data_IF_036474888916
#
_entry.id   IF_036474888916
#
_cell.length_a   1.000
_cell.length_b   1.000
_cell.length_c   1.000
_cell.angle_alpha   90.00
_cell.angle_beta   90.00
_cell.angle_gamma   90.00
#
_symmetry.space_group_name_H-M   'P 1'
#
loop_
_entity.id
_entity.type
_entity.pdbx_description
1 polymer ?
#
# COMPACT_ATOMS: atom_id res chain seq x y z
N UNK A 1 -7.80 -5.01 6.90
CA UNK A 1 -6.87 -5.97 7.32
C UNK A 1 -6.04 -6.53 6.88
N UNK A 2 -5.35 -5.64 5.89
CA UNK A 2 -4.87 -5.38 4.95
C UNK A 2 -3.10 -5.68 5.35
N UNK A 3 -2.79 -5.51 5.93
CA UNK A 3 -1.61 -5.29 7.28
C UNK A 3 -0.79 -6.91 7.08
N UNK A 4 -1.36 -8.20 7.20
CA UNK A 4 -0.90 -9.14 6.97
C UNK A 4 -0.74 -9.58 5.40
N UNK A 5 -1.23 -9.01 4.42
CA UNK A 5 -0.90 -10.07 3.30
C UNK A 5 0.64 -9.06 2.57
N UNK A 6 0.87 -7.64 3.02
CA UNK A 6 2.02 -6.77 3.02
C UNK A 6 3.29 -7.52 3.87
N UNK A 7 2.83 -8.05 5.20
CA UNK A 7 3.69 -8.83 5.98
C UNK A 7 4.20 -9.64 5.27
N UNK A 8 2.89 -10.82 4.98
CA UNK A 8 3.08 -12.56 4.72
C UNK A 8 4.01 -11.73 3.53
N UNK A 9 3.94 -10.50 2.45
CA UNK A 9 5.19 -10.79 1.35
C UNK A 9 6.74 -10.89 2.22
N UNK A 10 6.85 -9.81 2.34
CA UNK A 10 8.26 -9.74 3.43
C UNK A 10 8.52 -10.75 4.42
N UNK A 11 7.74 -11.31 4.92
CA UNK A 11 8.18 -12.42 5.93
C UNK A 11 8.17 -13.56 4.50
N UNK A 12 7.77 -13.73 3.80
CA UNK A 12 8.14 -14.63 2.93
C UNK A 12 9.73 -14.74 1.68
N UNK A 13 9.80 -13.74 1.97
CA UNK A 13 10.96 -12.79 1.65
C UNK A 13 12.53 -13.24 1.98
N UNK A 14 12.57 -12.93 3.72
CA UNK A 14 13.21 -13.13 4.51
C UNK A 14 13.12 -14.27 5.39
N UNK A 15 12.65 -15.58 4.91
CA UNK A 15 12.50 -16.73 5.19
C UNK A 15 13.95 -18.00 5.00
N UNK A 16 14.21 -17.06 3.67
CA UNK A 16 15.52 -18.19 3.45
C UNK A 16 16.42 -17.49 4.22
N UNK A 17 16.88 -16.33 4.43
CA UNK A 17 17.67 -15.64 5.12
C UNK A 17 17.99 -15.93 6.82
N UNK A 18 16.95 -15.98 7.40
CA UNK A 18 16.80 -16.48 8.52
C UNK A 18 16.70 -17.77 8.44
N UNK A 19 16.54 -18.69 7.95
CA UNK A 19 17.28 -20.05 7.86
C UNK A 19 18.41 -20.59 8.02
N UNK A 20 18.96 -19.34 7.00
CA UNK A 20 20.68 -19.21 6.73
C UNK A 20 21.26 -18.85 8.18
N UNK A 21 20.61 -17.79 8.30
CA UNK A 21 21.60 -17.51 9.73
C UNK A 21 21.12 -18.23 11.27
N UNK A 22 19.88 -18.74 10.90
CA UNK A 22 19.52 -19.64 12.42
C UNK A 22 20.85 -21.65 11.83
N UNK A 23 20.83 -21.70 10.39
CA UNK A 23 22.01 -22.36 9.66
C UNK A 23 23.25 -22.06 10.77
N UNK A 24 23.76 -21.49 10.23
CA UNK A 24 25.21 -20.64 10.42
C UNK A 24 25.35 -20.43 11.96
N UNK A 25 24.52 -20.03 12.66
CA UNK A 25 24.27 -19.60 14.49
C UNK A 25 24.44 -20.77 15.01
N UNK A 26 23.68 -21.97 14.87
CA UNK A 26 23.59 -23.25 15.53
C UNK A 26 24.88 -23.67 15.23
N UNK A 27 25.88 -23.98 13.93
CA UNK A 27 26.88 -24.53 14.03
C UNK A 27 28.20 -23.54 14.64
N UNK A 28 27.93 -22.16 14.78
CA UNK A 28 28.85 -21.50 15.62
C UNK A 28 28.54 -22.16 17.01
N UNK A 29 28.03 -22.44 17.69
CA UNK A 29 27.52 -23.00 18.89
C UNK A 29 27.39 -24.28 19.53
N UNK A 30 27.67 -24.85 18.53
CA UNK A 30 28.00 -26.34 19.05
C UNK A 30 29.39 -27.04 18.08
N UNK A 31 30.45 -26.13 18.43
CA UNK A 31 31.82 -26.44 17.72
C UNK A 31 31.52 -28.24 18.13
N UNK A 32 32.14 -29.29 17.81
CA UNK A 32 32.71 -30.67 17.17
C UNK A 32 31.58 -31.57 17.39
N UNK A 33 30.00 -30.82 17.76
CA UNK A 33 29.17 -32.65 17.85
C UNK A 33 28.43 -32.38 16.38
N UNK A 34 28.82 -31.99 15.27
CA UNK A 34 28.14 -32.08 14.43
C UNK A 34 29.46 -33.07 13.19
N UNK A 35 29.19 -34.22 13.44
CA UNK A 35 30.42 -34.79 12.56
C UNK A 35 29.66 -34.15 11.26
N UNK A 36 30.52 -33.70 10.39
CA UNK A 36 30.05 -33.18 8.85
C UNK A 36 29.83 -34.77 8.69
N UNK A 37 28.17 -35.28 8.54
CA UNK A 37 27.89 -35.88 7.33
C UNK A 37 28.68 -35.70 6.82
N UNK A 38 30.13 -36.73 5.68
CA UNK A 38 30.15 -36.72 4.40
C UNK A 38 29.02 -36.62 3.52
N UNK A 39 28.48 -35.79 3.54
CA UNK A 39 27.58 -35.68 2.16
C UNK A 39 28.28 -36.15 0.91
N UNK A 40 29.22 -37.17 0.87
CA UNK A 40 30.33 -37.27 -0.61
C UNK A 40 29.09 -37.89 -1.68
N UNK A 41 27.77 -37.93 -1.35
CA UNK A 41 27.01 -37.97 -2.39
C UNK A 41 27.23 -36.53 -3.32
N UNK A 42 28.27 -36.18 -4.14
CA UNK A 42 28.09 -35.68 -5.92
C UNK A 42 27.11 -36.42 -5.99
N UNK A 43 25.66 -36.43 -5.79
CA UNK A 43 24.51 -36.58 -6.52
C UNK A 43 24.28 -35.72 -7.06
N UNK A 44 24.40 -36.35 -8.61
CA UNK A 44 23.63 -35.08 -9.52
C UNK A 44 22.78 -34.85 -9.42
N UNK A 45 21.69 -35.17 -8.54
CA UNK A 45 20.25 -34.96 -8.04
C UNK A 45 20.07 -33.45 -7.38
N UNK A 46 21.79 -33.43 -6.46
CA UNK A 46 21.64 -32.04 -5.61
C UNK A 46 21.84 -31.14 -6.80
N UNK A 47 22.89 -31.32 -7.67
CA UNK A 47 23.05 -30.05 -8.07
C UNK A 47 22.28 -29.68 -9.58
N UNK A 48 21.64 -31.22 -10.04
CA UNK A 48 19.99 -30.72 -10.92
C UNK A 48 19.38 -29.54 -9.76
N UNK A 49 18.57 -30.03 -8.90
CA UNK A 49 17.85 -29.68 -7.91
C UNK A 49 18.33 -27.75 -7.87
N UNK A 50 19.82 -27.97 -7.16
CA UNK A 50 20.30 -26.45 -7.19
C UNK A 50 20.03 -25.60 -7.93
N UNK A 51 20.51 -26.12 -9.67
CA UNK A 51 20.45 -25.18 -10.61
C UNK A 51 19.02 -25.37 -11.09
N UNK A 52 18.08 -25.79 -10.89
CA UNK A 52 16.61 -25.85 -11.11
C UNK A 52 16.44 -24.33 -10.16
N UNK A 53 16.80 -24.55 -9.55
CA UNK A 53 15.97 -23.81 -8.16
C UNK A 53 16.63 -22.23 -8.46
N UNK A 54 18.62 -22.40 -8.81
CA UNK A 54 19.21 -20.52 -9.14
C UNK A 54 18.04 -20.49 -10.53
N UNK A 55 18.05 -21.22 -11.26
CA UNK A 55 16.66 -21.05 -12.91
C UNK A 55 15.72 -20.91 -12.27
N UNK A 56 14.81 -20.84 -11.45
CA UNK A 56 13.89 -20.01 -11.40
C UNK A 56 14.10 -18.96 -10.36
N UNK A 57 14.58 -18.98 -9.93
CA UNK A 57 14.85 -17.09 -8.91
C UNK A 57 15.16 -16.39 -9.83
N UNK A 58 16.06 -16.38 -10.90
CA UNK A 58 16.46 -15.84 -11.69
C UNK A 58 15.00 -15.34 -13.15
N UNK A 59 14.49 -16.39 -13.15
CA UNK A 59 13.61 -16.80 -14.56
C UNK A 59 12.40 -16.49 -13.57
N UNK A 60 11.69 -16.67 -12.67
CA UNK A 60 10.24 -15.83 -12.39
C UNK A 60 10.51 -14.57 -12.22
N UNK A 61 11.65 -13.60 -11.58
CA UNK A 61 11.57 -11.80 -12.12
C UNK A 61 11.30 -11.31 -13.03
N UNK A 62 11.88 -12.54 -14.34
CA UNK A 62 12.20 -11.92 -16.01
C UNK A 62 10.61 -12.41 -16.19
N UNK A 63 9.85 -13.08 -15.84
CA UNK A 63 8.53 -13.86 -16.54
C UNK A 63 7.70 -12.89 -15.89
N UNK A 64 7.23 -12.95 -14.37
CA UNK A 64 7.02 -12.38 -14.01
C UNK A 64 6.81 -10.38 -14.85
N UNK A 65 7.94 -9.87 -14.95
CA UNK A 65 8.03 -8.69 -15.65
C UNK A 65 7.35 -8.66 -17.12
N UNK A 66 7.69 -9.76 -17.61
CA UNK A 66 7.18 -9.76 -18.80
C UNK A 66 5.62 -10.15 -18.98
N UNK A 67 5.14 -10.72 -18.61
CA UNK A 67 3.48 -11.49 -18.05
C UNK A 67 3.26 -10.00 -17.67
N UNK A 68 3.80 -9.36 -16.80
CA UNK A 68 2.80 -8.24 -16.20
C UNK A 68 3.06 -7.04 -17.26
N UNK A 69 1.59 -6.62 -17.57
CA UNK A 69 1.04 -5.84 -18.48
C UNK A 69 0.94 -4.72 -17.50
N UNK A 70 1.76 -3.76 -17.86
CA UNK A 70 0.93 -2.34 -16.91
C UNK A 70 -0.15 -2.37 -17.35
N UNK A 71 -0.86 -1.95 -16.54
CA UNK A 71 -2.52 -1.30 -16.50
C UNK A 71 -2.47 -0.50 -17.39
N UNK A 72 -3.41 -0.45 -18.63
CA UNK A 72 -3.00 0.30 -19.55
C UNK A 72 -4.19 1.47 -19.38
N UNK A 73 -3.52 2.38 -18.88
CA UNK A 73 -4.43 3.72 -18.60
C UNK A 73 -5.25 4.67 -19.74
N UNK A 74 -6.30 4.25 -19.57
CA UNK A 74 -7.06 5.45 -20.92
C UNK A 74 -7.29 6.54 -20.28
N UNK A 75 -6.61 7.88 -21.50
CA UNK A 75 -6.55 9.17 -21.32
C UNK A 75 -8.23 9.26 -20.93
N UNK A 76 -8.41 9.93 -19.94
CA UNK A 76 -10.18 10.95 -19.26
C UNK A 76 -9.73 11.81 -19.46
N UNK A 77 -10.85 12.51 -20.59
CA UNK A 77 -10.35 13.79 -20.77
C UNK A 77 -10.75 14.63 -19.12
N UNK A 78 -10.22 15.82 -18.39
CA UNK A 78 -10.12 16.09 -17.19
C UNK A 78 -9.50 17.39 -17.33
N UNK A 79 -10.52 18.49 -17.18
CA UNK A 79 -10.18 20.06 -17.29
C UNK A 79 -9.03 20.83 -16.74
N UNK A 80 -9.28 20.07 -15.17
CA UNK A 80 -8.32 20.55 -13.98
C UNK A 80 -6.99 19.32 -13.81
N UNK A 81 -7.69 18.77 -12.86
CA UNK A 81 -6.38 17.96 -12.43
C UNK A 81 -6.60 16.47 -12.42
N UNK A 82 -6.01 15.26 -13.25
CA UNK A 82 -6.26 13.49 -13.51
C UNK A 82 -5.26 13.00 -12.26
N UNK A 83 -5.82 12.23 -11.51
CA UNK A 83 -4.47 11.18 -10.76
C UNK A 83 -5.44 9.77 -11.26
N UNK A 84 -4.39 8.95 -11.27
CA UNK A 84 -4.87 7.06 -11.66
C UNK A 84 -4.65 7.12 -10.20
N UNK A 85 -5.04 6.11 -9.66
CA UNK A 85 -4.83 5.54 -8.20
C UNK A 85 -5.80 4.23 -7.83
N UNK A 86 -4.50 3.62 -7.76
CA UNK A 86 -5.35 2.18 -6.52
C UNK A 86 -5.62 1.87 -5.66
N UNK A 87 -7.51 1.67 -5.96
CA UNK A 87 -8.39 1.76 -4.90
C UNK A 87 -8.46 0.24 -3.97
N UNK A 88 -8.48 0.50 -2.96
CA UNK A 88 -9.03 -0.87 -2.01
C UNK A 88 -10.05 -0.67 -0.91
N UNK A 89 -11.22 -1.06 -1.09
CA UNK A 89 -12.29 -0.79 -0.31
C UNK A 89 -11.79 -0.58 1.25
N UNK A 90 -10.54 -1.25 1.22
CA UNK A 90 -10.40 -1.97 3.28
C UNK A 90 -9.16 -0.63 2.98
N UNK A 91 -8.38 0.00 2.51
CA UNK A 91 -7.86 0.84 2.67
C UNK A 91 -8.37 2.09 2.93
N UNK A 92 -9.89 2.58 3.16
CA UNK A 92 -9.81 4.38 3.21
C UNK A 92 -10.80 4.62 4.68
N UNK A 93 -10.50 5.54 5.03
CA UNK A 93 -11.43 6.56 5.89
C UNK A 93 -12.73 6.52 5.42
N UNK A 94 -13.71 6.51 5.54
CA UNK A 94 -14.63 7.36 5.43
C UNK A 94 -15.39 7.69 6.92
N UNK A 95 -15.73 9.15 5.90
CA UNK A 95 -16.50 9.88 7.09
C UNK A 95 -17.61 10.27 6.82
N UNK A 96 -18.37 9.75 8.43
CA UNK A 96 -19.53 9.76 8.61
C UNK A 96 -20.41 10.80 9.27
N UNK A 97 -21.21 10.73 9.10
CA UNK A 97 -21.81 12.12 10.10
C UNK A 97 -21.87 11.80 11.50
N UNK A 98 -22.31 12.69 12.60
CA UNK A 98 -21.75 12.09 13.59
C UNK A 98 -23.37 11.28 14.11
N UNK A 99 -24.71 12.10 13.93
CA UNK A 99 -25.66 11.46 13.77
C UNK A 99 -25.85 9.60 13.59
N UNK A 100 -25.17 9.45 12.33
CA UNK A 100 -25.77 8.26 11.88
C UNK A 100 -25.15 6.91 12.13
N UNK A 101 -23.99 7.31 13.30
CA UNK A 101 -23.03 6.04 14.10
C UNK A 101 -24.39 5.64 15.38
N UNK A 102 -25.37 6.18 15.84
CA UNK A 102 -25.96 5.59 16.85
C UNK A 102 -26.32 3.93 16.20
N UNK A 103 -25.98 3.63 15.07
CA UNK A 103 -26.83 2.15 14.38
C UNK A 103 -25.69 1.07 14.05
N UNK A 104 -24.46 1.31 14.12
CA UNK A 104 -23.64 0.38 13.21
C UNK A 104 -22.48 0.39 14.77
N UNK A 105 -22.13 -1.39 14.62
CA UNK A 105 -21.41 -1.83 15.52
C UNK A 105 -20.23 -1.77 14.77
N UNK A 106 -19.39 -1.20 13.78
CA UNK A 106 -18.39 -0.90 13.19
C UNK A 106 -17.58 0.16 13.63
N UNK A 107 -16.18 -0.12 13.67
CA UNK A 107 -15.45 1.11 13.50
C UNK A 107 -15.65 1.99 13.16
N UNK A 108 -16.51 3.39 12.65
CA UNK A 108 -16.71 4.07 11.70
C UNK A 108 -15.75 5.19 12.47
N UNK A 109 -15.14 6.09 11.41
CA UNK A 109 -14.61 7.45 11.88
C UNK A 109 -15.93 9.23 11.87
N UNK A 110 -16.22 9.15 13.08
CA UNK A 110 -16.72 10.41 13.42
C UNK A 110 -16.05 11.77 12.45
N UNK A 111 -16.87 12.26 11.97
CA UNK A 111 -16.31 13.31 11.66
C UNK A 111 -15.87 14.18 12.92
N UNK A 112 -16.11 14.44 13.64
CA UNK A 112 -15.88 15.08 14.81
C UNK A 112 -14.72 14.60 15.68
N UNK A 113 -14.54 12.80 15.52
CA UNK A 113 -13.31 12.63 16.24
C UNK A 113 -12.38 12.69 15.04
N UNK A 114 -12.87 13.09 13.32
CA UNK A 114 -11.37 12.99 12.80
C UNK A 114 -11.25 14.46 12.66
N UNK A 115 -11.69 15.17 12.64
CA UNK A 115 -11.21 17.06 13.09
C UNK A 115 -10.84 17.26 14.71
N UNK A 116 -10.77 16.31 15.38
CA UNK A 116 -10.19 16.52 17.19
C UNK A 116 -8.88 15.69 16.79
N UNK A 117 -8.72 14.83 16.26
CA UNK A 117 -7.43 13.91 16.02
C UNK A 117 -6.58 14.54 14.97
N UNK A 118 -7.25 15.12 14.20
CA UNK A 118 -6.11 16.08 13.26
C UNK A 118 -5.74 17.52 13.88
N UNK A 119 -6.24 18.11 15.04
CA UNK A 119 -6.01 18.90 15.89
C UNK A 119 -4.06 19.22 16.29
N UNK A 120 -4.01 18.35 17.57
CA UNK A 120 -2.63 18.37 17.77
C UNK A 120 -1.56 17.81 16.74
N UNK A 121 -2.01 17.23 15.70
CA UNK A 121 -1.15 16.81 14.39
C UNK A 121 -0.85 18.02 13.90
N UNK A 122 -1.45 18.99 13.63
CA UNK A 122 -1.91 20.49 12.77
C UNK A 122 -0.66 21.20 13.90
N UNK A 123 -1.18 21.44 15.33
CA UNK A 123 -0.57 21.94 15.81
C UNK A 123 1.13 21.87 16.72
N UNK A 124 1.33 21.06 16.09
CA UNK A 124 2.57 20.03 16.49
C UNK A 124 3.47 20.31 14.91
N UNK A 125 2.80 20.46 13.81
CA UNK A 125 3.10 20.31 12.57
C UNK A 125 3.18 21.99 12.48
N UNK A 126 2.70 23.08 12.31
CA UNK A 126 2.81 24.42 12.34
C UNK A 126 3.99 24.82 12.85
N UNK A 127 4.59 24.01 13.81
CA UNK A 127 6.35 24.67 14.53
C UNK A 127 7.25 24.32 13.74
N UNK A 128 6.94 22.83 12.63
CA UNK A 128 8.40 22.52 12.14
C UNK A 128 8.32 22.41 10.21
N UNK A 129 7.04 22.73 10.21
CA UNK A 129 6.76 23.01 8.50
C UNK A 129 5.42 23.37 8.15
N UNK A 130 5.47 24.17 7.31
CA UNK A 130 4.43 25.31 6.45
C UNK A 130 3.64 24.11 5.74
N UNK A 131 4.54 23.54 4.77
CA UNK A 131 4.04 22.67 3.61
C UNK A 131 2.67 21.66 3.99
N UNK A 132 2.93 20.96 4.63
CA UNK A 132 2.28 19.90 5.48
C UNK A 132 0.79 20.10 6.20
N UNK A 133 1.30 21.35 6.65
CA UNK A 133 0.61 22.15 7.68
C UNK A 133 -0.89 22.65 6.66
N UNK A 134 -0.77 22.90 5.54
CA UNK A 134 -1.52 23.16 4.56
C UNK A 134 -2.56 22.07 4.06
N UNK A 135 -1.96 20.97 3.81
CA UNK A 135 -2.18 19.86 3.35
C UNK A 135 -3.48 19.40 4.40
N UNK A 136 -2.94 19.14 6.03
CA UNK A 136 -4.02 18.60 6.93
C UNK A 136 -4.77 19.81 7.12
N UNK A 137 -4.59 21.13 6.89
CA UNK A 137 -5.67 22.28 7.00
C UNK A 137 -6.82 21.85 5.97
N UNK A 138 -6.38 21.70 4.76
CA UNK A 138 -7.05 21.40 3.14
C UNK A 138 -8.21 19.93 3.75
N UNK A 139 -7.72 19.34 4.68
CA UNK A 139 -8.56 18.18 4.98
C UNK A 139 -9.89 18.13 5.72
N UNK A 140 -9.72 19.08 6.49
CA UNK A 140 -10.57 19.81 7.50
C UNK A 140 -12.02 20.23 6.89
N UNK A 141 -12.09 20.78 5.55
CA UNK A 141 -13.36 21.17 4.50
C UNK A 141 -13.78 19.84 4.49
N UNK A 142 -13.64 18.27 4.32
CA UNK A 142 -14.12 16.88 3.96
C UNK A 142 -15.53 17.20 4.70
N UNK A 143 -16.70 16.97 3.83
CA UNK A 143 -18.00 16.15 4.21
C UNK A 143 -18.00 14.74 4.69
N UNK A 144 -19.37 15.05 5.12
CA UNK A 144 -19.70 13.36 5.11
C UNK A 144 -19.88 12.75 4.05
N UNK A 145 -19.69 11.44 3.87
CA UNK A 145 -20.11 11.07 2.39
C UNK A 145 -18.83 11.52 1.66
N UNK A 146 -17.92 11.96 1.90
CA UNK A 146 -16.54 11.77 1.55
C UNK A 146 -15.63 10.66 1.88
N UNK A 147 -14.41 10.36 1.20
CA UNK A 147 -13.52 9.39 1.94
C UNK A 147 -12.49 9.90 1.40
N UNK A 148 -11.11 10.03 2.27
CA UNK A 148 -10.16 10.40 2.15
C UNK A 148 -9.23 9.56 2.24
N UNK A 149 -8.05 9.44 1.16
CA UNK A 149 -7.24 8.75 0.99
C UNK A 149 -5.63 9.61 0.38
N UNK A 150 -4.88 8.89 1.15
CA UNK A 150 -3.71 8.55 0.61
C UNK A 150 -3.34 7.67 -0.57
N UNK A 151 -2.56 8.07 -1.59
CA UNK A 151 -2.50 7.71 -2.39
C UNK A 151 -1.06 7.74 -3.54
N UNK A 152 -0.70 6.71 -4.14
CA UNK A 152 0.06 7.29 -5.40
C UNK A 152 -0.10 7.52 -6.40
N UNK A 153 -0.30 8.40 -7.12
CA UNK A 153 -0.77 8.64 -8.51
C UNK A 153 0.58 8.28 -9.20
N UNK A 154 -0.18 6.81 -10.45
CA UNK A 154 0.57 6.15 -11.38
C UNK A 154 1.20 6.79 -12.46
N UNK A 155 0.58 8.42 -12.85
CA UNK A 155 0.49 9.10 -13.59
C UNK A 155 2.35 10.18 -13.69
N UNK A 156 2.08 10.44 -12.15
CA UNK A 156 3.00 11.36 -11.98
C UNK A 156 4.17 11.10 -11.08
N UNK A 157 4.05 9.45 -10.50
CA UNK A 157 4.46 8.85 -9.35
C UNK A 157 4.87 10.03 -7.91
N UNK A 158 3.97 10.31 -7.99
CA UNK A 158 3.61 11.30 -6.91
C UNK A 158 2.67 11.23 -5.73
N UNK A 159 2.86 11.16 -4.33
CA UNK A 159 2.03 10.85 -3.40
C UNK A 159 1.65 11.99 -3.23
N UNK A 160 -0.37 11.96 -2.95
CA UNK A 160 -1.26 12.84 -3.08
C UNK A 160 -2.44 12.40 -1.87
N UNK A 161 -2.85 13.14 -1.25
CA UNK A 161 -4.26 13.20 -0.52
C UNK A 161 -5.33 13.50 -1.32
N UNK A 162 -6.34 12.53 -1.41
CA UNK A 162 -7.34 12.76 -2.24
C UNK A 162 -8.55 12.66 -1.79
N UNK A 163 -9.89 13.89 -1.97
CA UNK A 163 -10.95 13.98 -1.12
C UNK A 163 -11.60 13.46 -2.08
N UNK A 164 -12.78 12.42 -2.22
CA UNK A 164 -13.67 11.62 -3.18
C UNK A 164 -15.04 11.57 -2.23
N UNK A 165 -15.50 11.44 -3.46
CA UNK A 165 -17.13 11.06 -2.95
C UNK A 165 -17.35 9.83 -2.57
N UNK A 166 -17.33 9.26 -1.79
CA UNK A 166 -17.38 7.39 -1.43
C UNK A 166 -18.31 6.48 -2.22
N UNK A 167 -19.70 7.19 -2.60
CA UNK A 167 -20.25 6.58 -3.79
C UNK A 167 -19.92 6.44 -5.01
N UNK A 168 -19.01 7.33 -5.53
CA UNK A 168 -17.87 7.39 -6.59
C UNK A 168 -16.87 6.59 -6.44
N UNK A 169 -16.61 5.42 -5.59
CA UNK A 169 -15.65 4.67 -5.76
C UNK A 169 -16.01 3.56 -5.82
N UNK A 170 -15.27 2.59 -6.68
CA UNK A 170 -16.10 0.81 -6.27
C UNK A 170 -15.73 0.23 -5.56
N UNK A 171 -16.74 -0.83 -5.76
CA UNK A 171 -16.71 -1.71 -4.25
C UNK A 171 -15.59 -2.76 -4.41
N UNK A 172 -15.04 -3.20 -5.56
CA UNK A 172 -14.14 -3.60 -5.61
C UNK A 172 -12.60 -3.15 -5.61
N UNK A 173 -11.61 -3.96 -5.30
CA UNK A 173 -10.28 -3.24 -5.72
C UNK A 173 -10.09 -3.00 -7.37
N UNK A 174 -9.70 -1.83 -7.53
CA UNK A 174 -9.97 -1.37 -9.26
C UNK A 174 -8.67 -0.06 -9.17
N UNK A 175 -8.34 0.41 -10.36
CA UNK A 175 -7.18 1.33 -10.63
C UNK A 175 -8.97 2.43 -11.29
N UNK A 176 -8.52 3.36 -10.69
CA UNK A 176 -9.61 4.53 -10.58
C UNK A 176 -8.75 6.25 -11.09
N UNK A 177 -9.11 6.68 -12.15
CA UNK A 177 -9.28 7.57 -12.89
C UNK A 177 -10.00 8.73 -11.83
N UNK A 178 -9.02 9.87 -10.92
CA UNK A 178 -9.71 10.69 -10.48
C UNK A 178 -9.75 12.33 -10.66
N UNK A 179 -10.61 12.84 -11.26
CA UNK A 179 -10.47 14.09 -11.87
C UNK A 179 -11.55 14.98 -11.23
N UNK A 180 -10.28 16.50 -10.60
CA UNK A 180 -10.52 17.31 -10.02
C UNK A 180 -9.53 18.50 -9.86
N UNK A 181 -9.67 19.37 -8.40
CA UNK A 181 -9.34 20.67 -8.02
C UNK A 181 -8.33 19.78 -7.47
N UNK A 182 -6.76 20.38 -7.99
CA UNK A 182 -5.56 20.47 -6.62
C UNK A 182 -6.02 22.08 -5.72
N UNK A 183 -5.90 21.78 -4.64
CA UNK A 183 -6.19 22.93 -3.91
C UNK A 183 -4.52 22.29 -2.63
N UNK A 184 -3.89 23.11 -2.53
CA UNK A 184 -2.76 23.13 -1.24
C UNK A 184 -2.08 21.81 -1.22
N UNK A 185 -1.87 20.84 -2.32
CA UNK A 185 -1.57 19.10 -2.80
C UNK A 185 -2.48 18.50 -2.16
N UNK A 186 -3.86 18.94 -1.57
CA UNK A 186 -5.02 17.68 -1.99
C UNK A 186 -5.91 18.16 -3.42
N UNK A 187 -6.21 16.71 -3.49
CA UNK A 187 -6.96 16.79 -4.64
C UNK A 187 -8.25 16.74 -4.34
N UNK A 188 -9.07 17.25 -4.48
CA UNK A 188 -10.69 17.03 -4.99
C UNK A 188 -11.37 16.81 -5.68
N UNK A 189 -11.32 15.44 -6.15
CA UNK A 189 -12.13 14.76 -7.30
C UNK A 189 -13.19 14.07 -7.30
N UNK A 190 -14.12 14.06 -8.33
CA UNK A 190 -15.02 13.02 -8.69
C UNK A 190 -14.98 12.04 -9.32
N UNK A 191 -15.26 10.97 -9.38
CA UNK A 191 -14.92 9.81 -10.05
C UNK A 191 -14.82 9.44 -11.52
N UNK A 192 -14.00 9.86 -12.47
CA UNK A 192 -14.37 9.49 -13.31
C UNK A 192 -14.34 7.89 -14.39
N UNK A 193 -15.00 7.14 -14.31
CA UNK A 193 -15.25 5.65 -14.77
C UNK A 193 -14.68 4.51 -14.25
N UNK A 194 -14.08 3.80 -13.14
CA UNK A 194 -13.66 2.34 -12.84
C UNK A 194 -13.45 2.22 -14.39
N UNK A 195 -11.98 1.18 -14.60
CA UNK A 195 -11.95 0.44 -15.72
C UNK A 195 -11.16 -1.33 -15.00
#
# INVERSE_FOLDING_TARGET
>A
MDGVAASLRIYAATMPLTGLLVAFGVKALVPGHLQPTHLSDRSPILWISASILVGLTIAAPIATKALSHPPQLLPVPCADSLAYVQFHPRSVVNLQPDEAIAHTHLPQVRISDFRRSLDPIVRSLVQRQSTITDQIRTLRWATPGQTVLHALDFQDQSQRWIVVETKALPEKPAIVALCGRLQNEVLFAQSTKSF
#
